data_IF_126360430438
#
_entry.id   IF_126360430438
#
_cell.length_a   1.000
_cell.length_b   1.000
_cell.length_c   1.000
_cell.angle_alpha   90.00
_cell.angle_beta   90.00
_cell.angle_gamma   90.00
#
_symmetry.space_group_name_H-M   'P 1'
#
loop_
_entity.id
_entity.type
_entity.pdbx_description
1 polymer ?
#
# COMPACT_ATOMS: atom_id res chain seq x y z
N UNK A 1 6.17 17.44 -0.80
CA UNK A 1 6.07 16.41 0.13
C UNK A 1 4.72 15.33 0.23
N UNK A 2 5.40 14.57 -0.40
CA UNK A 2 3.59 13.59 -0.75
C UNK A 2 3.38 12.50 0.12
N UNK A 3 2.23 12.89 0.84
CA UNK A 3 1.51 12.61 1.76
C UNK A 3 0.99 10.55 1.33
N UNK A 4 1.47 9.61 2.29
CA UNK A 4 1.07 8.18 2.13
C UNK A 4 0.71 7.66 3.13
N UNK A 5 -0.37 6.84 2.62
CA UNK A 5 -1.16 6.09 3.31
C UNK A 5 -0.39 4.91 3.77
N UNK A 6 -0.73 4.17 4.66
CA UNK A 6 0.06 2.49 5.58
C UNK A 6 -1.27 1.94 4.98
N UNK A 7 -1.53 1.19 3.69
CA UNK A 7 -1.94 0.34 3.19
C UNK A 7 -1.48 -1.11 3.58
N UNK A 8 -0.71 -1.47 4.67
CA UNK A 8 -0.34 -2.73 5.17
C UNK A 8 -1.36 -3.07 6.67
N UNK A 9 -1.37 -3.98 7.11
CA UNK A 9 -1.68 -4.57 8.50
C UNK A 9 -1.28 -3.90 9.37
N UNK A 10 0.17 -3.57 9.41
CA UNK A 10 1.43 -3.53 10.85
C UNK A 10 1.58 -1.57 10.45
N UNK A 11 1.61 -1.39 11.88
CA UNK A 11 1.81 -0.26 12.41
C UNK A 11 3.75 0.31 12.07
N UNK A 12 3.69 0.79 11.07
CA UNK A 12 5.64 0.93 11.26
C UNK A 12 6.10 1.66 12.16
N UNK A 13 7.50 0.95 11.99
CA UNK A 13 8.26 1.52 13.03
C UNK A 13 9.02 2.64 12.80
N UNK A 14 9.23 3.99 14.03
CA UNK A 14 10.12 4.93 13.44
C UNK A 14 11.43 5.17 12.55
N UNK A 15 11.61 4.05 12.78
CA UNK A 15 12.92 3.57 11.23
C UNK A 15 11.96 3.55 9.75
N UNK A 16 11.36 2.94 9.63
CA UNK A 16 10.19 2.79 8.65
C UNK A 16 9.80 3.95 8.37
N UNK A 17 9.42 5.21 9.06
CA UNK A 17 8.97 5.73 8.86
C UNK A 17 9.59 7.04 8.51
N UNK A 18 10.93 7.05 9.08
CA UNK A 18 12.21 8.35 8.97
C UNK A 18 12.65 7.23 7.75
N UNK A 19 13.00 6.56 7.11
CA UNK A 19 12.72 5.86 5.93
C UNK A 19 12.04 6.38 4.09
N UNK A 20 10.79 6.35 4.89
CA UNK A 20 10.00 7.13 3.60
C UNK A 20 10.15 8.69 3.99
N UNK A 21 10.28 9.70 5.11
CA UNK A 21 10.38 10.72 4.73
C UNK A 21 11.56 11.21 4.34
N UNK A 22 12.64 10.31 4.53
CA UNK A 22 14.15 10.54 3.57
C UNK A 22 14.09 10.29 1.72
N UNK A 23 12.91 9.75 1.44
CA UNK A 23 12.45 9.71 0.31
C UNK A 23 11.58 10.62 0.13
N UNK A 24 10.86 11.41 0.71
CA UNK A 24 9.91 12.69 0.29
C UNK A 24 8.60 12.63 0.53
N UNK A 25 8.48 11.52 1.23
CA UNK A 25 7.02 10.65 1.94
C UNK A 25 6.59 10.87 3.13
N UNK A 26 5.57 11.77 3.45
CA UNK A 26 4.74 11.67 4.57
C UNK A 26 4.14 10.60 4.95
N UNK A 27 4.17 9.51 5.12
CA UNK A 27 4.10 8.07 6.11
C UNK A 27 2.96 8.54 7.22
N UNK A 28 1.79 8.47 6.66
CA UNK A 28 0.42 8.32 7.85
C UNK A 28 0.70 7.12 7.88
N UNK A 29 0.89 6.53 9.82
CA UNK A 29 1.28 5.05 9.86
C UNK A 29 0.20 4.41 10.37
N UNK A 30 -1.21 4.45 10.38
CA UNK A 30 -2.36 4.55 10.32
C UNK A 30 -2.38 3.07 9.60
N UNK A 31 -2.56 1.63 10.20
CA UNK A 31 -2.76 0.85 9.36
C UNK A 31 -4.04 0.82 8.61
N UNK A 32 -4.37 0.33 7.21
CA UNK A 32 -5.19 0.33 6.78
C UNK A 32 -5.91 -0.69 5.89
N UNK A 33 -4.95 -1.78 5.10
CA UNK A 33 -5.15 -2.81 4.90
C UNK A 33 -6.26 -3.66 5.61
N UNK A 34 -7.65 -3.86 4.94
CA UNK A 34 -7.98 -4.35 5.60
C UNK A 34 -8.21 -6.12 5.71
N UNK A 35 -8.49 -6.42 7.24
CA UNK A 35 -8.35 -8.19 7.39
C UNK A 35 -9.24 -8.99 6.30
N UNK A 36 -9.09 -10.07 5.50
CA UNK A 36 -9.85 -10.75 4.69
C UNK A 36 -10.61 -11.62 5.63
N UNK A 37 -11.51 -11.79 5.45
CA UNK A 37 -12.52 -13.56 5.42
C UNK A 37 -11.91 -14.47 4.24
N UNK A 38 -11.28 -15.82 5.11
CA UNK A 38 -10.88 -16.67 4.00
C UNK A 38 -11.74 -17.10 2.90
N UNK A 39 -13.19 -17.19 3.04
CA UNK A 39 -14.63 -17.37 2.74
C UNK A 39 -14.93 -16.71 1.50
N UNK A 40 -13.72 -15.47 1.35
CA UNK A 40 -14.47 -14.45 0.62
C UNK A 40 -13.97 -14.60 -0.89
N UNK A 41 -14.87 -14.66 -2.04
CA UNK A 41 -14.38 -14.63 -3.23
C UNK A 41 -13.42 -13.44 -3.92
N UNK A 42 -12.98 -13.25 -5.18
CA UNK A 42 -12.21 -12.13 -5.56
C UNK A 42 -13.15 -10.79 -5.83
N UNK A 43 -14.55 -10.76 -5.87
CA UNK A 43 -15.66 -10.07 -5.72
C UNK A 43 -16.01 -9.06 -5.43
N UNK A 44 -15.65 -10.07 -3.72
CA UNK A 44 -15.98 -9.74 -2.75
C UNK A 44 -14.80 -8.82 -2.09
N UNK A 45 -13.42 -9.46 -1.97
CA UNK A 45 -12.25 -8.93 -2.01
C UNK A 45 -11.87 -6.85 -2.75
N UNK A 46 -12.55 -7.45 -4.18
CA UNK A 46 -12.38 -6.28 -4.96
C UNK A 46 -13.37 -5.26 -4.55
N UNK A 47 -14.84 -5.33 -4.10
CA UNK A 47 -15.43 -4.44 -3.94
C UNK A 47 -14.71 -3.47 -2.57
N UNK A 48 -14.31 -4.42 -1.39
CA UNK A 48 -14.18 -3.97 -0.13
C UNK A 48 -12.43 -3.09 -0.44
N UNK A 49 -11.74 -2.98 -1.22
CA UNK A 49 -10.52 -2.48 -1.76
C UNK A 49 -10.74 -1.55 -2.12
N UNK A 50 -12.03 -1.02 -3.11
CA UNK A 50 -12.35 -0.08 -3.54
C UNK A 50 -13.03 1.03 -2.49
N UNK A 51 -14.14 0.47 -1.16
CA UNK A 51 -14.49 1.13 -0.55
C UNK A 51 -13.21 1.96 0.18
N UNK A 52 -12.06 0.84 0.68
CA UNK A 52 -11.14 1.30 1.39
C UNK A 52 -10.09 2.34 0.94
N UNK A 53 -9.85 2.22 -0.65
CA UNK A 53 -9.02 3.06 -1.50
C UNK A 53 -9.83 4.39 -1.71
N UNK A 54 -11.20 4.36 -1.76
CA UNK A 54 -11.78 6.29 -2.02
C UNK A 54 -11.90 6.71 -1.05
N UNK A 55 -12.03 5.94 0.53
CA UNK A 55 -11.98 6.47 1.55
C UNK A 55 -10.61 7.20 1.95
N UNK A 56 -9.50 6.34 1.46
CA UNK A 56 -8.05 7.04 1.52
C UNK A 56 -7.74 8.39 0.46
N UNK A 57 -8.78 8.19 -0.71
CA UNK A 57 -8.42 9.07 -1.82
C UNK A 57 -9.44 10.40 -1.52
N UNK A 58 -10.21 10.15 -0.37
CA UNK A 58 -11.66 11.27 0.22
C UNK A 58 -10.67 12.04 1.14
N UNK A 59 -9.31 11.45 1.64
CA UNK A 59 -8.70 11.95 2.82
C UNK A 59 -7.44 13.01 2.24
N UNK A 60 -7.21 12.57 0.42
CA UNK A 60 -6.18 13.95 0.39
C UNK A 60 -4.95 13.19 -0.08
N UNK A 61 -4.83 11.79 -0.05
CA UNK A 61 -3.46 11.17 0.01
C UNK A 61 -3.14 10.92 -1.51
N UNK A 62 -1.84 11.33 -1.60
CA UNK A 62 -1.37 11.33 -2.76
C UNK A 62 -0.88 9.85 -3.41
N UNK A 63 -0.88 8.95 -2.03
CA UNK A 63 -0.04 7.36 -2.43
C UNK A 63 -0.73 6.89 -1.06
N UNK A 64 0.18 4.96 -1.60
CA UNK A 64 -0.38 4.21 -0.91
C UNK A 64 1.22 3.03 -0.55
N UNK A 65 1.16 2.69 0.49
CA UNK A 65 2.15 1.83 0.52
C UNK A 65 1.44 0.79 0.90
N UNK A 66 1.96 -0.24 -0.10
CA UNK A 66 1.52 -1.93 0.28
C UNK A 66 2.47 -2.83 0.37
N UNK A 67 2.44 -4.12 1.04
CA UNK A 67 3.65 -4.74 1.83
C UNK A 67 3.25 -5.68 1.35
N UNK A 68 3.61 -7.21 1.27
CA UNK A 68 3.59 -8.39 0.82
C UNK A 68 3.34 -8.72 -0.20
N UNK A 69 2.71 -10.39 -0.81
CA UNK A 69 2.75 -10.76 -2.26
C UNK A 69 1.08 -11.66 -1.75
N UNK A 70 0.36 -11.21 -2.30
CA UNK A 70 -1.03 -11.75 -2.13
C UNK A 70 -1.64 -11.25 -3.08
N UNK A 71 -2.77 -11.63 -3.85
CA UNK A 71 -3.64 -11.44 -4.84
C UNK A 71 -4.43 -10.18 -4.45
N UNK A 72 -5.28 -9.91 -2.86
CA UNK A 72 -4.71 -8.60 -2.71
C UNK A 72 -4.19 -7.33 -3.05
N UNK A 73 -2.86 -7.23 -2.58
CA UNK A 73 -1.76 -6.47 -3.50
C UNK A 73 -2.00 -6.14 -5.01
N UNK A 74 -2.28 -7.20 -5.67
CA UNK A 74 -2.52 -6.48 -7.51
C UNK A 74 -3.60 -6.01 -7.31
N UNK A 75 -4.71 -5.75 -7.24
CA UNK A 75 -6.11 -5.48 -6.81
C UNK A 75 -6.13 -4.47 -6.38
N UNK A 76 -5.15 -4.27 -5.02
CA UNK A 76 -5.14 -2.74 -4.29
C UNK A 76 -4.05 -1.90 -5.40
N UNK A 77 -2.93 -2.48 -5.88
CA UNK A 77 -2.28 -1.76 -6.57
C UNK A 77 -3.70 -0.96 -7.97
N UNK A 78 -3.78 -2.01 -8.69
CA UNK A 78 -5.16 -1.37 -9.99
C UNK A 78 -6.30 -0.76 -9.74
N UNK A 79 -6.58 -0.95 -8.30
CA UNK A 79 -7.53 0.27 -7.92
C UNK A 79 -7.73 1.53 -7.61
N UNK A 80 -6.12 1.57 -6.77
CA UNK A 80 -5.21 2.65 -6.04
C UNK A 80 -4.96 3.65 -7.29
N UNK A 81 -4.24 2.97 -8.42
CA UNK A 81 -3.70 4.24 -9.27
C UNK A 81 -4.79 4.00 -10.51
N UNK A 82 -5.83 3.76 -10.72
CA UNK A 82 -7.24 3.83 -11.35
C UNK A 82 -7.87 5.03 -10.49
N UNK A 83 -7.13 5.47 -9.56
CA UNK A 83 -7.89 6.24 -8.87
C UNK A 83 -7.08 7.71 -8.37
N UNK A 84 -5.83 7.80 -9.02
CA UNK A 84 -4.66 8.26 -9.29
C UNK A 84 -4.28 8.42 -8.00
N UNK A 85 -3.95 7.47 -7.37
CA UNK A 85 -2.81 7.36 -6.05
C UNK A 85 -1.36 6.50 -6.64
N UNK A 86 -0.22 7.23 -6.07
CA UNK A 86 0.84 6.45 -6.26
C UNK A 86 0.79 5.08 -5.80
N UNK A 87 1.48 4.08 -6.26
CA UNK A 87 1.75 2.75 -5.37
C UNK A 87 2.90 2.51 -5.29
N UNK A 88 3.25 2.14 -3.76
CA UNK A 88 4.30 1.80 -3.44
C UNK A 88 4.70 0.72 -2.87
N UNK A 89 5.42 -0.51 -3.46
CA UNK A 89 5.43 -1.51 -3.09
C UNK A 89 7.26 -1.49 -1.85
N UNK A 90 6.79 -1.93 -0.56
CA UNK A 90 8.19 -2.11 0.26
C UNK A 90 8.33 -3.69 0.21
N UNK A 91 9.60 -4.10 0.04
CA UNK A 91 10.24 -5.39 0.09
C UNK A 91 11.05 -5.24 1.27
N UNK A 92 10.58 -6.00 2.34
CA UNK A 92 11.98 -5.99 3.72
C UNK A 92 11.57 -7.30 4.02
N UNK A 93 12.58 -7.61 5.16
CA UNK A 93 13.23 -9.12 5.73
C UNK A 93 12.43 -8.83 7.43
N UNK A 94 12.51 -9.95 7.60
CA UNK A 94 12.35 -10.34 9.06
C UNK A 94 13.95 -10.21 9.82
N UNK A 95 14.45 -8.78 10.10
CA UNK A 95 15.77 -8.52 11.08
C UNK A 95 15.50 -9.01 12.63
N UNK A 96 16.17 -8.96 13.26
CA UNK A 96 16.78 -9.05 14.57
C UNK A 96 15.81 -8.34 15.56
N UNK A 97 15.72 -7.01 15.23
CA UNK A 97 14.69 -5.85 15.94
C UNK A 97 13.52 -6.03 15.39
N UNK A 98 13.03 -6.77 13.57
CA UNK A 98 11.90 -7.33 13.29
C UNK A 98 12.10 -6.36 11.63
N UNK A 99 10.90 -5.45 10.87
CA UNK A 99 10.86 -6.11 9.73
C UNK A 99 11.83 -4.62 9.53
N UNK A 100 12.35 -5.07 8.47
CA UNK A 100 13.50 -3.56 7.73
C UNK A 100 13.35 -3.81 6.16
N UNK A 101 13.08 -2.46 5.89
CA UNK A 101 12.83 -2.19 4.04
C UNK A 101 14.14 -1.72 4.00
N UNK A 102 14.38 -3.10 2.70
CA UNK A 102 15.31 -3.38 1.82
C UNK A 102 15.52 -3.05 0.84
N UNK A 103 14.23 -2.94 0.04
CA UNK A 103 14.18 -2.13 -1.26
C UNK A 103 12.54 -2.07 -1.04
N UNK A 104 12.47 -0.60 -2.24
CA UNK A 104 10.87 -0.12 -2.34
C UNK A 104 10.90 -0.05 -4.09
N UNK A 105 9.88 -0.12 -4.45
CA UNK A 105 9.52 0.27 -6.06
C UNK A 105 8.23 1.02 -5.95
N UNK A 106 8.49 1.74 -7.33
CA UNK A 106 6.86 2.39 -7.46
C UNK A 106 6.20 1.62 -8.66
N UNK A 107 5.30 0.94 -8.52
CA UNK A 107 4.39 0.16 -9.20
C UNK A 107 4.38 0.97 -10.57
N UNK A 108 4.63 0.33 -11.70
CA UNK A 108 4.17 0.67 -13.12
C UNK A 108 3.12 1.08 -13.04
N UNK A 109 2.08 1.69 -14.08
CA UNK A 109 0.82 1.88 -14.42
C UNK A 109 0.58 0.81 -14.97
N UNK A 110 -0.98 0.19 -13.80
CA UNK A 110 -1.41 -1.52 -14.47
C UNK A 110 -1.51 -1.15 -16.37
N UNK A 111 -1.79 -0.01 -16.81
CA UNK A 111 -2.16 0.27 -18.21
C UNK A 111 -1.15 0.37 -19.32
N UNK A 112 0.03 0.33 -18.42
CA UNK A 112 1.33 0.31 -19.56
C UNK A 112 1.77 -1.24 -19.16
N UNK A 113 1.22 -2.32 -18.73
CA UNK A 113 1.26 -3.86 -18.79
C UNK A 113 0.64 -4.52 -20.11
N UNK A 114 -0.14 -3.56 -21.18
CA UNK A 114 -0.52 -4.00 -22.29
C UNK A 114 0.71 -4.68 -23.04
N UNK A 115 0.22 -5.62 -23.35
CA UNK A 115 0.74 -6.41 -24.38
C UNK A 115 0.45 -5.68 -25.57
#
# INVERSE_FOLDING_TARGET
MNTMANFTRHYPRKAEIRYWQEKGYCLDPTPRAPSLDESWGEEEIGGLLVIEIEKIKARGFDAILIGGLTNMMAYAWFIAESRGLQVLHARGRKGTDGYVITAYSRLLSPSSLAA
#
